data_IF_727425887010
#
_entry.id   IF_727425887010
#
_cell.length_a   1.000
_cell.length_b   1.000
_cell.length_c   1.000
_cell.angle_alpha   90.00
_cell.angle_beta   90.00
_cell.angle_gamma   90.00
#
_symmetry.space_group_name_H-M   'P 1'
#
loop_
_entity.id
_entity.type
_entity.pdbx_description
1 polymer ?
#
# COMPACT_ATOMS: atom_id res chain seq x y z
N UNK A 1 -20.84 2.00 12.58
CA UNK A 1 -19.78 1.55 11.18
C UNK A 1 -18.54 2.29 11.55
N UNK A 2 -17.34 1.35 12.19
CA UNK A 2 -16.13 1.47 12.93
C UNK A 2 -15.63 2.07 11.45
N UNK A 3 -14.94 3.25 11.77
CA UNK A 3 -13.26 3.58 10.31
C UNK A 3 -12.25 3.54 11.02
N UNK A 4 -11.47 3.03 10.53
CA UNK A 4 -10.01 3.17 10.67
C UNK A 4 -9.46 4.34 10.38
N UNK A 5 -8.39 5.21 10.66
CA UNK A 5 -7.72 6.42 10.39
C UNK A 5 -6.32 5.67 9.90
N UNK A 6 -6.18 5.72 8.73
CA UNK A 6 -4.78 5.19 7.72
C UNK A 6 -3.53 6.56 8.00
N UNK A 7 -2.54 5.95 8.08
CA UNK A 7 -1.66 6.98 8.02
C UNK A 7 -0.32 6.23 7.14
N UNK A 8 0.48 6.89 6.35
CA UNK A 8 1.06 6.47 5.66
C UNK A 8 2.63 6.78 5.94
N UNK A 9 3.53 5.96 5.82
CA UNK A 9 4.98 5.58 6.56
C UNK A 9 5.58 6.78 5.57
N UNK A 10 6.98 7.29 6.14
CA UNK A 10 7.60 7.92 4.98
C UNK A 10 8.23 7.29 4.32
N UNK A 11 9.05 6.08 3.98
CA UNK A 11 9.27 5.28 3.79
C UNK A 11 8.16 4.91 2.35
N UNK A 12 7.01 4.61 2.59
CA UNK A 12 5.85 4.38 1.75
C UNK A 12 5.30 5.39 0.90
N UNK A 13 5.33 6.61 1.53
CA UNK A 13 5.59 7.84 0.58
C UNK A 13 6.52 7.89 -0.19
N UNK A 14 7.77 7.57 -0.36
CA UNK A 14 8.94 8.06 -1.02
C UNK A 14 8.60 6.90 -1.60
N UNK A 15 8.09 5.60 -1.47
CA UNK A 15 7.82 3.84 -2.38
C UNK A 15 7.27 4.39 -3.60
N UNK A 16 6.17 5.37 -3.11
CA UNK A 16 4.91 6.14 -4.24
C UNK A 16 5.61 6.91 -5.10
N UNK A 17 5.98 7.92 -4.68
CA UNK A 17 7.17 9.01 -5.25
C UNK A 17 8.13 8.32 -6.52
N UNK A 18 8.88 6.77 -5.76
CA UNK A 18 9.95 6.31 -7.03
C UNK A 18 9.29 5.46 -7.56
N UNK A 19 7.77 5.35 -7.84
CA UNK A 19 6.99 4.78 -8.77
C UNK A 19 6.51 5.45 -9.64
N UNK A 20 6.28 6.43 -9.41
CA UNK A 20 5.67 7.75 -10.29
C UNK A 20 6.71 7.94 -11.17
N UNK A 21 7.67 8.57 -10.63
CA UNK A 21 9.29 8.85 -11.38
C UNK A 21 9.43 7.82 -11.92
N UNK A 22 9.41 6.07 -11.90
CA UNK A 22 9.97 5.36 -12.81
C UNK A 22 8.72 5.28 -14.00
N UNK A 23 7.96 5.33 -13.67
CA UNK A 23 6.22 5.39 -14.98
C UNK A 23 6.77 6.56 -15.32
N UNK A 24 6.94 7.80 -15.16
CA UNK A 24 6.76 9.19 -15.63
C UNK A 24 8.19 9.41 -16.46
N UNK A 25 9.53 8.99 -16.06
CA UNK A 25 10.76 8.88 -16.48
C UNK A 25 11.20 8.22 -17.26
N UNK A 26 11.19 6.93 -16.70
CA UNK A 26 11.57 5.94 -17.60
C UNK A 26 11.12 5.10 -18.32
N UNK A 27 9.51 5.27 -18.17
CA UNK A 27 8.71 4.88 -19.70
C UNK A 27 8.38 5.91 -20.27
N UNK A 28 8.19 6.98 -19.86
CA UNK A 28 8.05 8.57 -20.41
C UNK A 28 6.44 8.51 -20.99
N UNK A 29 6.19 8.07 -19.60
CA UNK A 29 4.32 8.25 -19.71
C UNK A 29 3.71 9.11 -18.71
N UNK A 30 3.97 10.04 -17.88
CA UNK A 30 3.56 10.96 -17.24
C UNK A 30 2.34 10.99 -16.73
N UNK A 31 1.11 10.58 -17.78
CA UNK A 31 -0.23 10.47 -17.40
C UNK A 31 -0.15 9.32 -16.52
N UNK A 32 0.36 8.19 -17.14
CA UNK A 32 0.36 6.66 -16.63
C UNK A 32 0.54 6.40 -14.91
N UNK A 33 2.18 7.43 -14.71
CA UNK A 33 2.70 7.54 -13.75
C UNK A 33 1.24 8.12 -12.74
N UNK A 34 0.91 9.47 -12.97
CA UNK A 34 -0.19 9.89 -12.32
C UNK A 34 -1.39 9.12 -12.01
N UNK A 35 -1.87 8.17 -13.04
CA UNK A 35 -2.98 7.21 -12.81
C UNK A 35 -2.41 5.78 -11.82
N UNK A 36 -1.49 5.68 -11.95
CA UNK A 36 -0.61 4.39 -10.79
C UNK A 36 -0.61 5.06 -9.56
N UNK A 37 -0.67 6.32 -9.11
CA UNK A 37 -0.14 6.55 -7.99
C UNK A 37 -1.55 7.17 -7.36
N UNK A 38 -2.72 7.65 -8.45
CA UNK A 38 -4.00 7.62 -7.85
C UNK A 38 -4.87 6.12 -7.19
N UNK A 39 -4.44 5.59 -8.37
CA UNK A 39 -4.68 4.07 -8.10
C UNK A 39 -4.61 3.28 -6.71
N UNK A 40 -3.37 3.58 -6.35
CA UNK A 40 -2.73 3.30 -5.38
C UNK A 40 -3.20 3.90 -4.04
N UNK A 41 -3.39 4.57 -4.24
CA UNK A 41 -3.76 6.18 -2.87
C UNK A 41 -5.38 5.31 -2.56
N UNK A 42 -6.13 5.15 -3.64
CA UNK A 42 -7.37 4.58 -3.83
C UNK A 42 -7.89 3.34 -3.05
N UNK A 43 -6.77 2.12 -3.75
CA UNK A 43 -6.51 1.03 -3.00
C UNK A 43 -6.46 1.30 -1.45
N UNK A 44 -5.68 2.23 -1.01
CA UNK A 44 -5.28 2.04 0.38
C UNK A 44 -6.71 3.11 1.13
N UNK A 45 -6.93 3.68 0.62
CA UNK A 45 -8.33 4.02 0.77
C UNK A 45 -9.28 3.26 1.52
N UNK A 46 -9.41 2.35 0.64
CA UNK A 46 -10.23 1.36 0.57
C UNK A 46 -10.83 0.21 1.94
N UNK A 47 -9.30 0.70 2.73
CA UNK A 47 -9.05 -0.22 4.04
C UNK A 47 -9.96 0.18 5.09
N UNK A 48 -9.97 1.52 4.71
CA UNK A 48 -10.79 2.64 5.92
C UNK A 48 -12.38 1.64 6.29
N UNK A 49 -12.61 0.77 5.53
CA UNK A 49 -13.90 0.42 5.42
C UNK A 49 -14.22 -1.07 5.07
N UNK A 50 -13.40 -1.59 4.59
CA UNK A 50 -13.29 -2.82 4.23
C UNK A 50 -12.23 -3.93 4.98
N UNK A 51 -12.82 -3.81 6.27
CA UNK A 51 -12.26 -5.01 7.39
C UNK A 51 -12.15 -6.22 6.66
N UNK A 52 -12.89 -6.83 6.18
CA UNK A 52 -13.13 -8.34 5.60
C UNK A 52 -12.05 -8.61 4.62
N UNK A 53 -11.41 -7.90 3.89
CA UNK A 53 -10.67 -8.05 3.25
C UNK A 53 -8.95 -8.04 3.24
N UNK A 54 -8.56 -8.06 5.09
CA UNK A 54 -7.31 -7.84 5.44
C UNK A 54 -6.86 -9.11 5.62
N UNK A 55 -5.89 -9.32 4.64
CA UNK A 55 -5.15 -10.30 4.63
C UNK A 55 -4.04 -10.78 5.11
N UNK A 56 -3.33 -11.35 5.78
CA UNK A 56 -2.04 -11.76 6.41
C UNK A 56 -1.08 -11.86 5.00
N UNK A 57 0.10 -11.29 4.94
CA UNK A 57 1.06 -11.78 4.09
C UNK A 57 1.20 -13.23 4.18
N UNK A 58 1.82 -13.54 2.82
CA UNK A 58 2.07 -15.30 2.63
C UNK A 58 3.28 -15.63 3.21
N UNK A 59 4.23 -14.50 3.55
CA UNK A 59 5.46 -14.75 4.47
C UNK A 59 5.08 -15.64 5.78
N UNK A 60 5.58 -16.48 6.28
CA UNK A 60 5.67 -17.00 7.48
C UNK A 60 6.00 -15.60 8.46
N UNK A 61 7.30 -14.97 8.26
CA UNK A 61 7.69 -14.56 9.47
C UNK A 61 7.04 -13.10 9.34
N UNK A 62 6.61 -12.48 8.07
CA UNK A 62 5.86 -11.08 7.77
C UNK A 62 4.18 -11.31 8.67
N UNK A 63 3.71 -12.92 8.29
CA UNK A 63 2.47 -12.98 8.83
C UNK A 63 2.31 -12.86 10.70
N UNK A 64 3.65 -13.45 11.14
CA UNK A 64 3.85 -13.35 12.26
C UNK A 64 4.00 -12.16 12.95
N UNK A 65 4.19 -11.16 12.18
CA UNK A 65 4.32 -9.89 12.71
C UNK A 65 3.33 -9.12 12.62
N UNK A 66 2.49 -9.20 11.88
CA UNK A 66 0.95 -8.71 11.86
C UNK A 66 0.95 -7.84 10.94
N UNK A 67 1.83 -8.32 10.07
CA UNK A 67 2.21 -7.48 8.45
C UNK A 67 0.79 -7.98 7.25
N UNK A 68 0.00 -7.54 6.84
CA UNK A 68 -1.21 -7.52 6.05
C UNK A 68 -0.73 -6.98 4.66
N UNK A 69 -1.37 -7.26 3.69
CA UNK A 69 -1.48 -7.31 2.10
C UNK A 69 -2.57 -6.76 1.95
N UNK A 70 -2.33 -5.95 0.84
CA UNK A 70 -2.97 -5.81 -0.61
C UNK A 70 -2.48 -5.18 -1.75
N UNK A 71 -3.15 -5.43 -2.83
CA UNK A 71 -2.76 -5.06 -4.04
C UNK A 71 -3.37 -4.18 -5.15
N UNK A 72 -2.42 -3.15 -5.59
CA UNK A 72 -2.69 -2.56 -6.97
C UNK A 72 -1.96 -2.75 -7.84
N UNK A 73 -2.59 -3.64 -9.03
CA UNK A 73 -1.64 -4.23 -10.01
C UNK A 73 -0.67 -4.99 -9.79
N UNK A 74 0.66 -4.53 -9.92
CA UNK A 74 2.02 -4.93 -9.64
C UNK A 74 2.44 -4.73 -8.33
N UNK A 75 1.90 -3.56 -7.59
CA UNK A 75 2.49 -3.17 -6.61
C UNK A 75 1.49 -3.76 -5.37
N UNK A 76 2.68 -3.66 -4.19
CA UNK A 76 2.09 -5.21 -3.06
C UNK A 76 2.20 -3.90 -2.38
N UNK A 77 1.19 -3.72 -0.71
CA UNK A 77 1.09 -2.81 -0.26
C UNK A 77 0.63 -3.35 1.23
N UNK A 78 1.93 -3.14 1.93
CA UNK A 78 1.95 -3.91 3.33
C UNK A 78 1.84 -2.98 4.45
N UNK A 79 0.62 -3.51 4.95
CA UNK A 79 0.48 -2.57 5.96
C UNK A 79 -0.04 -3.04 7.50
N UNK A 80 -0.31 -2.76 8.62
CA UNK A 80 -0.18 -3.39 10.19
C UNK A 80 -1.69 -2.46 10.49
N UNK A 81 -2.43 -3.39 11.37
CA UNK A 81 -3.55 -3.12 11.77
C UNK A 81 -3.26 -2.72 13.39
N UNK A 82 -3.61 -1.21 13.81
CA UNK A 82 -3.83 -1.40 15.57
C UNK A 82 -5.34 -1.23 16.03
N UNK A 83 -5.76 -2.27 16.17
CA UNK A 83 -7.31 -2.45 16.36
C UNK A 83 -7.42 -1.52 17.99
N UNK A 84 -6.52 -1.47 18.94
CA UNK A 84 -6.69 -0.76 20.08
C UNK A 84 -6.92 0.87 19.87
N UNK A 85 -6.29 1.50 19.07
CA UNK A 85 -6.60 3.21 18.48
C UNK A 85 -7.20 2.94 17.08
N UNK A 86 -7.82 2.21 16.59
CA UNK A 86 -8.06 2.08 15.10
C UNK A 86 -7.44 2.32 13.89
N UNK A 87 -6.11 2.50 13.94
CA UNK A 87 -5.37 2.86 12.72
C UNK A 87 -4.45 1.69 11.86
N UNK A 88 -4.61 1.94 10.61
CA UNK A 88 -3.80 1.47 9.77
C UNK A 88 -2.63 2.12 8.99
N UNK A 89 -1.23 1.20 9.35
CA UNK A 89 -0.44 1.62 9.32
C UNK A 89 0.15 1.21 7.21
N UNK A 90 0.75 2.06 6.83
CA UNK A 90 0.95 1.37 5.04
C UNK A 90 2.67 1.79 5.54
N UNK A 91 2.64 0.21 5.83
CA UNK A 91 4.67 0.28 5.91
C UNK A 91 5.61 0.36 4.75
N UNK A 92 5.18 -0.41 3.53
CA UNK A 92 5.68 -0.20 2.43
C UNK A 92 4.66 -0.51 1.18
N UNK A 93 5.04 -0.22 0.08
CA UNK A 93 4.30 0.15 -1.16
C UNK A 93 5.71 -0.81 -2.06
N UNK A 94 5.44 -1.93 -2.60
CA UNK A 94 6.88 -2.29 -4.00
C UNK A 94 6.07 -3.15 -4.97
N UNK A 95 6.73 -2.80 -5.68
CA UNK A 95 6.78 -3.43 -6.99
C UNK A 95 7.05 -5.23 -6.92
N UNK A 96 6.15 -5.59 -6.98
CA UNK A 96 6.05 -7.68 -7.27
C UNK A 96 7.35 -7.72 -8.24
N UNK A 97 7.73 -7.21 -9.20
CA UNK A 97 8.75 -7.93 -10.11
C UNK A 97 10.26 -7.41 -9.79
N UNK A 98 10.69 -6.41 -9.03
CA UNK A 98 11.54 -5.56 -9.03
C UNK A 98 12.09 -5.53 -7.07
N UNK A 99 12.25 -7.21 -6.96
CA UNK A 99 12.37 -6.90 -5.80
C UNK A 99 13.91 -7.32 -5.75
#
# INVERSE_FOLDING_TARGET
MQQYKIRISELAEQDLENAGDYIAFKLLNPIAAENMVKGIREQINKLEVFLASYELDDDSILAELGIHKTYYKEYKIFYTIDDNVKKIFIVRILHIRIT
#
